data_IF_954364701550
#
_entry.id   IF_954364701550
#
_cell.length_a   1.000
_cell.length_b   1.000
_cell.length_c   1.000
_cell.angle_alpha   90.00
_cell.angle_beta   90.00
_cell.angle_gamma   90.00
#
_symmetry.space_group_name_H-M   'P 1'
#
loop_
_entity.id
_entity.type
_entity.pdbx_description
1 polymer ?
#
# COMPACT_ATOMS: atom_id res chain seq x y z
N UNK A 1 4.71 -2.91 25.34
CA UNK A 1 3.93 -3.27 24.54
C UNK A 1 2.34 -2.64 25.02
N UNK A 2 2.25 -2.75 26.22
CA UNK A 2 1.31 -2.44 27.16
C UNK A 2 0.70 -0.70 26.85
N UNK A 3 1.21 0.44 26.53
CA UNK A 3 1.54 1.68 26.57
C UNK A 3 0.12 1.32 24.52
N UNK A 4 1.08 0.77 24.00
CA UNK A 4 0.46 0.63 22.41
C UNK A 4 -0.76 -0.30 22.79
N UNK A 5 -0.85 -1.08 23.32
CA UNK A 5 -2.44 -1.56 23.75
C UNK A 5 -3.72 -0.63 24.25
N UNK A 6 -3.18 0.29 25.15
CA UNK A 6 -3.83 1.15 25.63
C UNK A 6 -4.23 2.07 24.53
N UNK A 7 -3.49 2.37 23.52
CA UNK A 7 -3.80 3.40 22.53
C UNK A 7 -4.68 2.73 21.65
N UNK A 8 -4.50 1.73 21.00
CA UNK A 8 -5.15 1.22 19.84
C UNK A 8 -6.30 0.30 20.18
N UNK A 9 -5.51 -0.75 21.20
CA UNK A 9 -7.13 -1.53 21.87
C UNK A 9 -6.25 -2.94 21.64
N UNK A 10 -6.25 -3.91 22.12
CA UNK A 10 -5.50 -5.01 21.93
C UNK A 10 -6.22 -5.72 20.48
N UNK A 11 -7.68 -6.24 20.24
CA UNK A 11 -8.33 -6.47 19.42
C UNK A 11 -7.85 -6.01 17.90
N UNK A 12 -7.52 -4.44 17.71
CA UNK A 12 -6.79 -3.93 16.58
C UNK A 12 -5.87 -3.65 16.36
N UNK A 13 -4.80 -4.02 17.25
CA UNK A 13 -3.25 -4.20 17.76
C UNK A 13 -3.39 -5.79 16.47
N UNK A 14 -4.26 -7.01 17.40
CA UNK A 14 -3.91 -7.71 16.51
C UNK A 14 -4.03 -8.15 15.17
N UNK A 15 -5.25 -7.02 14.29
CA UNK A 15 -5.56 -7.30 13.33
C UNK A 15 -4.76 -6.67 12.34
N UNK A 16 -3.98 -5.38 12.54
CA UNK A 16 -2.80 -4.91 12.05
C UNK A 16 -1.67 -5.70 11.97
N UNK A 17 -1.21 -6.63 13.22
CA UNK A 17 -0.18 -7.21 12.66
C UNK A 17 -0.22 -8.42 12.14
N UNK A 18 -1.75 -8.89 12.06
CA UNK A 18 -1.79 -10.29 11.19
C UNK A 18 -2.17 -9.56 9.70
N UNK A 19 -2.67 -8.64 9.04
CA UNK A 19 -2.40 -7.87 7.99
C UNK A 19 -1.21 -7.44 7.56
N UNK A 20 -0.61 -6.98 8.59
CA UNK A 20 1.23 -7.12 8.07
C UNK A 20 1.82 -8.23 7.62
N UNK A 21 1.82 -9.14 8.67
CA UNK A 21 2.22 -10.31 8.89
C UNK A 21 2.17 -11.22 7.17
N UNK A 22 0.81 -10.93 7.26
CA UNK A 22 -0.12 -11.48 5.39
C UNK A 22 0.48 -10.86 4.49
N UNK A 23 0.63 -9.50 4.58
CA UNK A 23 0.86 -8.47 3.36
C UNK A 23 2.25 -9.44 3.00
N UNK A 24 3.32 -9.69 3.70
CA UNK A 24 4.78 -9.81 3.98
C UNK A 24 5.15 -10.76 3.37
N UNK A 25 4.21 -12.32 3.85
CA UNK A 25 4.08 -13.35 3.34
C UNK A 25 3.96 -13.29 1.90
N UNK A 26 2.77 -12.57 1.21
CA UNK A 26 2.48 -12.39 0.01
C UNK A 26 3.58 -12.28 -0.58
N UNK A 27 3.93 -10.89 -0.49
CA UNK A 27 5.01 -10.68 -1.04
C UNK A 27 6.52 -11.16 -1.59
N UNK A 28 6.31 -11.95 -0.30
CA UNK A 28 7.71 -12.98 -0.11
C UNK A 28 7.35 -14.18 -1.68
N UNK A 29 6.19 -14.59 -1.03
CA UNK A 29 5.68 -15.88 -2.18
C UNK A 29 5.49 -15.71 -3.56
N UNK A 30 5.52 -14.24 -3.79
CA UNK A 30 5.22 -13.50 -5.83
C UNK A 30 6.66 -13.36 -5.59
N UNK A 31 7.78 -13.22 -4.93
CA UNK A 31 8.78 -12.68 -5.15
C UNK A 31 9.51 -14.12 -5.37
N UNK A 32 9.16 -15.07 -4.87
CA UNK A 32 9.62 -16.47 -5.29
C UNK A 32 8.90 -17.09 -6.65
N UNK A 33 7.77 -16.78 -6.53
CA UNK A 33 7.30 -17.62 -7.90
C UNK A 33 7.23 -16.61 -9.02
N UNK A 34 8.33 -15.92 -9.07
CA UNK A 34 8.59 -14.30 -9.99
C UNK A 34 7.15 -13.49 -10.37
N UNK A 35 7.70 -12.68 -10.46
CA UNK A 35 5.95 -11.23 -10.47
C UNK A 35 6.46 -10.65 -12.13
N UNK A 36 7.76 -10.63 -13.20
CA UNK A 36 7.51 -10.72 -14.27
C UNK A 36 6.55 -11.54 -15.07
N UNK A 37 6.70 -12.50 -14.80
CA UNK A 37 6.27 -13.32 -16.29
C UNK A 37 4.75 -14.70 -15.63
N UNK A 38 4.68 -14.49 -14.32
CA UNK A 38 4.06 -15.62 -13.66
C UNK A 38 2.69 -14.42 -12.86
N UNK A 39 1.52 -14.49 -13.60
CA UNK A 39 0.25 -14.10 -13.04
C UNK A 39 -0.14 -14.09 -11.60
N UNK A 40 0.12 -15.66 -11.29
CA UNK A 40 -0.31 -15.79 -9.93
C UNK A 40 0.40 -14.90 -8.82
N UNK A 41 1.91 -14.83 -9.28
CA UNK A 41 2.53 -14.09 -8.91
C UNK A 41 2.44 -12.26 -8.84
N UNK A 42 2.07 -11.66 -9.58
CA UNK A 42 0.98 -10.58 -9.93
C UNK A 42 0.28 -10.59 -8.99
N UNK A 43 -0.81 -11.08 -9.10
CA UNK A 43 -1.54 -11.42 -7.82
C UNK A 43 -1.23 -10.89 -6.54
N UNK A 44 -0.60 -12.15 -6.20
CA UNK A 44 -0.04 -12.51 -4.76
C UNK A 44 0.86 -10.82 -4.38
N UNK A 45 1.42 -10.00 -4.94
CA UNK A 45 1.73 -9.01 -4.62
C UNK A 45 1.16 -7.88 -4.92
N UNK A 46 0.20 -8.10 -5.34
CA UNK A 46 -0.82 -6.63 -4.82
C UNK A 46 -1.93 -6.94 -4.01
N UNK A 47 -2.09 -8.64 -3.43
CA UNK A 47 -3.34 -8.69 -2.31
C UNK A 47 -1.85 -8.98 -1.08
N UNK A 48 -0.60 -8.50 -1.10
CA UNK A 48 0.14 -8.52 -0.32
C UNK A 48 0.20 -6.85 0.14
N UNK A 49 0.33 -6.13 -0.84
CA UNK A 49 0.39 -4.69 -1.01
C UNK A 49 -1.05 -4.18 -0.81
N UNK A 50 -2.49 -4.58 -0.86
CA UNK A 50 -3.48 -4.42 -0.46
C UNK A 50 -3.40 -4.41 1.23
N UNK A 51 -3.25 -5.98 1.67
CA UNK A 51 -3.20 -5.97 3.06
C UNK A 51 -1.90 -5.26 4.39
N UNK A 52 -0.83 -4.72 3.44
CA UNK A 52 0.20 -3.85 4.04
C UNK A 52 -0.79 -2.30 4.29
N UNK A 53 -1.57 -2.14 2.95
CA UNK A 53 -2.51 -0.41 3.52
C UNK A 53 -3.23 -0.93 4.28
N UNK A 54 -3.89 -2.27 4.38
CA UNK A 54 -5.23 -2.44 5.50
C UNK A 54 -4.52 -2.28 6.38
N UNK A 55 -3.29 -3.31 6.36
CA UNK A 55 -2.98 -2.81 8.27
C UNK A 55 -2.58 -1.40 8.78
N UNK A 56 -2.06 -0.62 7.81
CA UNK A 56 -1.61 1.11 7.92
C UNK A 56 -3.69 1.66 8.31
N UNK A 57 -4.08 1.46 7.51
CA UNK A 57 -5.17 2.32 7.84
C UNK A 57 -6.80 1.54 7.96
N UNK A 58 -6.53 0.48 8.99
CA UNK A 58 -7.35 -0.33 9.51
C UNK A 58 -8.53 0.49 11.03
N UNK A 59 -7.68 1.55 11.52
CA UNK A 59 -7.74 2.02 12.24
C UNK A 59 -8.94 3.30 12.18
N UNK A 60 -8.50 3.95 10.32
CA UNK A 60 -9.18 5.12 10.38
C UNK A 60 -10.88 5.20 10.05
N UNK A 61 -11.21 5.68 11.19
CA UNK A 61 -12.88 5.44 11.00
C UNK A 61 -13.38 7.09 10.92
N UNK A 62 -12.74 8.08 10.48
CA UNK A 62 -13.30 9.47 9.70
C UNK A 62 -12.83 9.76 7.69
N UNK A 63 -13.91 9.87 6.86
CA UNK A 63 -13.30 10.14 5.69
C UNK A 63 -12.48 10.75 5.18
N UNK A 64 -12.16 11.76 6.32
CA UNK A 64 -10.85 12.92 5.86
C UNK A 64 -9.67 11.82 5.66
N UNK A 65 -8.93 10.58 6.33
CA UNK A 65 -8.03 10.00 6.07
C UNK A 65 -8.22 9.43 4.99
N UNK A 66 -9.71 8.73 4.73
CA UNK A 66 -9.05 7.83 2.91
C UNK A 66 -9.09 9.05 1.86
N UNK A 67 -10.08 10.22 1.98
CA UNK A 67 -9.79 11.80 1.38
C UNK A 67 -7.29 11.45 0.90
N UNK A 68 -7.09 11.84 2.01
CA UNK A 68 -5.48 11.91 2.52
C UNK A 68 -5.32 11.27 1.42
N UNK A 69 -5.24 9.56 1.36
CA UNK A 69 -4.97 8.25 0.99
C UNK A 69 -5.20 8.48 -0.37
N UNK A 70 -6.02 8.94 -0.96
CA UNK A 70 -6.71 9.25 -2.49
C UNK A 70 -5.90 10.32 -2.83
N UNK A 71 -5.71 11.29 -2.37
CA UNK A 71 -4.68 12.50 -2.93
C UNK A 71 -3.32 12.40 -2.89
N UNK A 72 -3.36 11.93 -1.62
CA UNK A 72 -1.62 11.28 -1.84
C UNK A 72 -1.10 9.91 -2.68
N UNK A 73 -1.59 9.21 -2.79
CA UNK A 73 -2.11 8.43 -4.05
C UNK A 73 -1.99 9.42 -5.36
N UNK A 74 -1.95 9.37 -6.37
CA UNK A 74 -2.04 10.58 -7.03
C UNK A 74 -0.94 11.37 -6.80
N UNK A 75 -0.52 11.92 -5.76
CA UNK A 75 0.37 13.02 -5.85
C UNK A 75 1.80 11.65 -6.09
N UNK A 76 1.97 11.08 -4.99
CA UNK A 76 2.95 9.83 -4.99
C UNK A 76 3.14 9.36 -6.44
N UNK A 77 2.05 9.04 -7.08
CA UNK A 77 2.05 8.43 -8.54
C UNK A 77 3.18 9.17 -9.30
N UNK A 78 2.80 10.30 -9.43
CA UNK A 78 3.19 11.38 -10.00
C UNK A 78 4.65 12.07 -10.07
N UNK A 79 5.66 11.89 -8.57
CA UNK A 79 6.36 12.22 -7.98
C UNK A 79 7.75 11.00 -8.18
N UNK A 80 6.58 9.85 -8.30
CA UNK A 80 7.42 8.43 -8.11
C UNK A 80 7.93 7.73 -9.61
N UNK A 81 6.93 8.50 -10.23
CA UNK A 81 7.34 8.90 -12.12
C UNK A 81 8.48 9.75 -12.82
N UNK A 82 8.30 10.57 -11.97
CA UNK A 82 9.28 11.35 -12.30
C UNK A 82 10.50 11.41 -11.79
N UNK A 83 10.32 11.13 -10.48
CA UNK A 83 12.06 10.39 -9.63
C UNK A 83 12.64 9.15 -10.54
N UNK A 84 11.73 7.78 -11.01
CA UNK A 84 11.87 6.77 -11.43
C UNK A 84 12.67 7.46 -13.06
N UNK A 85 12.18 8.45 -13.87
CA UNK A 85 12.74 8.58 -15.11
C UNK A 85 14.14 9.70 -15.03
N UNK A 86 14.38 10.48 -13.96
CA UNK A 86 15.49 11.66 -13.58
C UNK A 86 16.72 10.19 -12.80
N UNK A 87 16.07 9.87 -12.41
CA UNK A 87 17.52 8.48 -12.18
C UNK A 87 17.82 7.72 -12.70
N UNK A 88 16.95 7.14 -13.91
CA UNK A 88 17.20 6.60 -15.00
C UNK A 88 18.04 7.32 -15.95
N UNK A 89 17.69 9.11 -16.51
CA UNK A 89 18.64 9.52 -16.89
C UNK A 89 19.88 9.80 -16.43
N UNK A 90 20.39 9.62 -14.63
CA UNK A 90 21.82 9.70 -13.97
C UNK A 90 22.09 8.43 -13.93
N UNK A 91 21.62 7.53 -14.59
CA UNK A 91 22.09 6.20 -14.77
C UNK A 91 22.44 5.06 -13.10
N UNK A 92 21.33 5.74 -12.54
CA UNK A 92 20.81 4.93 -11.35
C UNK A 92 19.89 4.04 -11.82
N UNK A 93 19.94 2.98 -12.58
CA UNK A 93 19.24 2.09 -12.71
C UNK A 93 18.29 1.86 -11.46
N UNK A 94 18.97 1.52 -10.60
CA UNK A 94 18.23 0.12 -9.42
C UNK A 94 17.22 0.87 -8.49
N UNK A 95 17.95 2.11 -8.61
CA UNK A 95 17.07 3.21 -7.79
C UNK A 95 15.77 4.02 -8.21
N UNK A 96 16.14 3.68 -9.61
CA UNK A 96 14.98 4.24 -10.31
C UNK A 96 13.79 3.06 -10.77
N UNK A 97 14.08 1.64 -10.90
CA UNK A 97 13.12 0.53 -10.83
C UNK A 97 12.49 0.41 -9.38
N UNK A 98 13.17 0.85 -8.16
CA UNK A 98 12.59 1.27 -7.06
C UNK A 98 11.08 1.58 -6.71
N UNK A 99 11.64 3.07 -7.40
CA UNK A 99 10.72 4.08 -7.67
C UNK A 99 9.40 3.82 -8.50
N UNK A 100 9.87 2.72 -10.19
CA UNK A 100 8.49 2.82 -10.47
C UNK A 100 7.95 1.82 -9.95
N UNK A 101 8.30 1.18 -9.13
CA UNK A 101 7.60 -0.19 -8.37
C UNK A 101 6.66 0.09 -7.58
N UNK A 102 7.11 1.35 -6.91
CA UNK A 102 6.40 1.63 -5.91
C UNK A 102 5.39 2.37 -6.93
N UNK A 103 5.36 3.32 -7.67
CA UNK A 103 4.43 3.78 -7.93
C UNK A 103 3.77 2.88 -8.97
N UNK A 104 3.65 1.57 -9.42
CA UNK A 104 3.10 0.41 -10.25
C UNK A 104 2.35 -0.18 -9.46
N UNK A 105 2.90 -0.71 -8.60
CA UNK A 105 2.18 -1.83 -7.02
C UNK A 105 1.72 -0.90 -6.02
N UNK A 106 1.92 0.14 -5.40
CA UNK A 106 1.47 0.76 -4.12
C UNK A 106 0.51 1.58 -3.98
N UNK A 107 0.81 2.78 -5.28
CA UNK A 107 0.04 3.70 -5.89
C UNK A 107 -1.67 3.48 -6.32
N UNK A 108 -1.43 2.60 -7.34
CA UNK A 108 -3.12 2.25 -7.55
C UNK A 108 -3.73 1.43 -6.49
N UNK A 109 -3.60 0.66 -6.20
CA UNK A 109 -4.19 0.03 -4.34
C UNK A 109 -4.18 1.11 -3.96
N UNK A 110 -3.68 1.87 -3.01
CA UNK A 110 -4.05 3.26 -2.70
C UNK A 110 -4.61 4.32 -3.16
N UNK A 111 -4.80 4.26 -4.33
CA UNK A 111 -6.46 5.57 -4.71
C UNK A 111 -7.70 4.48 -5.00
N UNK A 112 -7.26 2.60 -5.16
CA UNK A 112 -9.04 2.53 -5.32
C UNK A 112 -9.43 1.88 -3.42
N UNK A 113 -8.47 2.00 -3.02
CA UNK A 113 -8.89 1.78 -1.80
C UNK A 113 -8.99 3.39 -0.47
N UNK A 114 -8.49 4.18 -1.60
CA UNK A 114 -8.98 5.90 -0.62
C UNK A 114 -9.59 6.37 -1.29
N UNK A 115 -10.27 5.74 -2.66
CA UNK A 115 -11.64 5.76 -2.75
C UNK A 115 -13.15 5.53 -2.56
N UNK A 116 -13.30 3.91 -2.63
CA UNK A 116 -13.74 3.54 -1.98
C UNK A 116 -14.15 3.89 -0.44
N UNK A 117 -12.63 4.19 0.30
CA UNK A 117 -13.50 3.72 2.14
C UNK A 117 -13.53 5.56 2.02
N UNK A 118 -13.21 6.92 0.99
CA UNK A 118 -13.88 7.66 1.25
C UNK A 118 -15.49 7.90 0.76
N UNK A 119 -16.36 7.08 -0.45
CA UNK A 119 -17.40 6.60 -0.75
C UNK A 119 -18.24 5.95 0.86
N UNK A 120 -17.95 5.14 0.94
CA UNK A 120 -18.43 4.26 2.00
C UNK A 120 -18.41 5.06 3.42
N UNK A 121 -17.33 5.81 3.90
CA UNK A 121 -17.70 6.77 4.79
C UNK A 121 -18.37 7.81 5.03
N UNK A 122 -18.58 8.20 3.58
CA UNK A 122 -19.31 9.79 3.47
C UNK A 122 -20.06 9.63 3.15
N UNK A 123 -21.08 8.54 2.37
CA UNK A 123 -22.24 8.55 2.37
C UNK A 123 -23.26 7.80 3.99
N UNK A 124 -22.17 7.46 5.07
CA UNK A 124 -22.80 7.03 6.04
C UNK A 124 -23.07 8.77 7.29
N UNK A 125 -23.44 9.75 6.39
CA UNK A 125 -23.53 11.43 7.24
C UNK A 125 -24.94 11.40 7.64
#
# INVERSE_FOLDING_TARGET
>A
MEKVFKLIGKKRFFIMLALALSGCVLITVAAIMGVSDNLPGILLCYAGIVSLIFAFIHHWRKSKGYVILLVSSIIGFIVFAILHNVLEAMGVEIIGAVFFLIALFVCPPAFFIGLVGTLITGSRK
#
